data_IF_693795975042
#
_entry.id   IF_693795975042
#
_cell.length_a   1.000
_cell.length_b   1.000
_cell.length_c   1.000
_cell.angle_alpha   90.00
_cell.angle_beta   90.00
_cell.angle_gamma   90.00
#
_symmetry.space_group_name_H-M   'P 1'
#
loop_
_entity.id
_entity.type
_entity.pdbx_description
1 polymer ?
#
# COMPACT_ATOMS: atom_id res chain seq x y z
N UNK A 1 30.57 2.13 36.70
CA UNK A 1 30.07 0.77 35.97
C UNK A 1 28.62 0.87 35.84
N UNK A 2 27.69 1.75 36.63
CA UNK A 2 26.20 2.18 35.97
C UNK A 2 26.09 3.10 35.25
N UNK A 3 27.10 3.81 34.72
CA UNK A 3 26.57 4.58 33.72
C UNK A 3 26.61 3.92 32.29
N UNK A 4 27.50 3.21 31.93
CA UNK A 4 27.41 1.81 31.08
C UNK A 4 26.04 1.05 30.67
N UNK A 5 25.40 0.20 31.51
CA UNK A 5 24.40 0.11 31.33
C UNK A 5 23.12 0.43 31.76
N UNK A 6 23.12 2.00 31.68
CA UNK A 6 22.19 2.70 31.54
C UNK A 6 22.14 2.76 30.61
N UNK A 7 23.14 3.36 29.53
CA UNK A 7 23.27 3.49 28.41
C UNK A 7 23.02 2.25 27.26
N UNK A 8 23.03 1.07 27.62
CA UNK A 8 22.94 -0.22 27.20
C UNK A 8 21.47 -0.55 27.07
N UNK A 9 20.87 0.11 28.25
CA UNK A 9 19.69 -0.34 28.93
C UNK A 9 18.68 0.48 27.53
N UNK A 10 18.87 2.05 27.71
CA UNK A 10 18.12 3.06 26.77
C UNK A 10 18.56 2.72 25.83
N UNK A 11 19.59 2.26 25.11
CA UNK A 11 19.22 1.65 23.60
C UNK A 11 18.62 0.72 23.17
N UNK A 12 18.66 -0.32 24.31
CA UNK A 12 17.82 -1.99 24.02
C UNK A 12 16.40 -1.00 23.97
N UNK A 13 16.09 -0.48 25.04
CA UNK A 13 14.46 0.05 24.69
C UNK A 13 13.99 0.92 23.96
N UNK A 14 14.71 1.98 23.18
CA UNK A 14 14.87 2.33 22.24
C UNK A 14 14.51 1.30 21.02
N UNK A 15 15.32 0.77 20.82
CA UNK A 15 15.30 0.22 19.78
C UNK A 15 13.87 -1.09 19.34
N UNK A 16 14.03 -1.90 20.44
CA UNK A 16 12.31 -2.19 20.56
C UNK A 16 10.87 -1.62 20.77
N UNK A 17 11.55 0.06 20.69
CA UNK A 17 10.25 0.79 20.75
C UNK A 17 10.08 0.99 19.24
N UNK A 18 11.50 1.40 18.62
CA UNK A 18 11.07 1.36 17.33
C UNK A 18 10.76 0.33 16.31
N UNK A 19 11.21 -0.80 16.52
CA UNK A 19 10.64 -2.30 16.22
C UNK A 19 9.47 -2.17 16.24
N UNK A 20 8.43 -1.49 17.60
CA UNK A 20 7.35 -1.83 17.50
C UNK A 20 6.47 -0.70 16.84
N UNK A 21 7.17 0.55 17.01
CA UNK A 21 6.19 1.45 15.96
C UNK A 21 6.39 0.97 14.71
N UNK A 22 7.77 0.57 14.27
CA UNK A 22 7.03 -0.20 12.04
C UNK A 22 6.69 -1.58 11.91
N UNK A 23 6.13 -2.17 13.33
CA UNK A 23 5.45 -3.11 13.51
C UNK A 23 3.59 -2.90 13.37
N UNK A 24 3.24 -1.73 14.12
CA UNK A 24 1.90 -1.33 13.75
C UNK A 24 1.63 0.05 12.65
N UNK A 25 2.49 0.35 12.39
CA UNK A 25 2.30 0.70 11.16
C UNK A 25 2.78 0.12 9.81
N UNK A 26 3.18 -1.20 10.38
CA UNK A 26 2.82 -2.01 8.97
C UNK A 26 1.31 -2.65 8.93
N UNK A 27 1.09 -1.83 7.63
CA UNK A 27 -0.42 -2.22 7.29
C UNK A 27 -0.55 -4.13 6.79
N UNK A 28 0.90 -4.43 6.34
CA UNK A 28 0.97 -5.58 6.10
C UNK A 28 0.60 -6.93 6.87
N UNK A 29 -0.06 -7.59 5.92
CA UNK A 29 -0.11 -9.23 6.60
C UNK A 29 -1.55 -9.20 7.44
N UNK A 30 -1.59 -9.16 8.63
CA UNK A 30 -2.09 -9.64 9.56
C UNK A 30 -3.86 -8.88 9.27
N UNK A 31 -3.82 -7.42 9.54
CA UNK A 31 -4.59 -6.76 9.19
C UNK A 31 -5.75 -7.27 7.75
N UNK A 32 -4.94 -7.74 6.63
CA UNK A 32 -5.37 -7.74 5.72
C UNK A 32 -5.92 -9.63 5.69
N UNK A 33 -5.38 -10.04 6.22
CA UNK A 33 -5.69 -11.41 6.60
C UNK A 33 -6.92 -11.90 7.07
N UNK A 34 -7.40 -11.01 8.24
CA UNK A 34 -8.66 -10.82 8.77
C UNK A 34 -9.53 -10.67 8.13
N UNK A 35 -9.13 -9.84 7.10
CA UNK A 35 -10.08 -8.69 6.26
C UNK A 35 -10.64 -9.78 5.14
N UNK A 36 -9.77 -10.71 4.64
CA UNK A 36 -9.73 -11.19 3.31
C UNK A 36 -11.13 -12.75 3.87
N UNK A 37 -10.35 -13.17 5.43
CA UNK A 37 -11.53 -14.15 5.85
C UNK A 37 -12.43 -13.47 6.44
N UNK A 38 -13.27 -12.23 6.66
CA UNK A 38 -14.42 -11.94 6.30
C UNK A 38 -14.85 -11.69 5.05
N UNK A 39 -14.70 -11.13 4.12
CA UNK A 39 -15.31 -11.29 3.14
C UNK A 39 -15.37 -12.40 2.49
N UNK A 40 -14.38 -13.78 2.79
CA UNK A 40 -14.51 -14.81 2.20
C UNK A 40 -15.79 -15.30 2.99
N UNK A 41 -16.23 -15.48 4.26
CA UNK A 41 -17.42 -15.86 4.92
C UNK A 41 -18.48 -14.69 4.41
N UNK A 42 -18.42 -14.13 3.75
CA UNK A 42 -19.09 -13.00 2.89
C UNK A 42 -19.80 -13.68 1.65
N UNK A 43 -18.84 -14.33 1.31
CA UNK A 43 -19.14 -14.43 -0.55
C UNK A 43 -18.65 -13.96 -1.34
N UNK A 44 -17.89 -12.57 -0.86
CA UNK A 44 -17.91 -11.39 -1.44
C UNK A 44 -16.08 -11.26 -2.08
N UNK A 45 -16.08 -11.11 -3.03
CA UNK A 45 -14.34 -11.62 -3.56
C UNK A 45 -13.53 -9.75 -2.96
N UNK A 46 -12.19 -10.46 -2.45
CA UNK A 46 -11.31 -9.22 -1.79
C UNK A 46 -10.44 -9.23 -2.78
N UNK A 47 -10.26 -8.14 -3.30
CA UNK A 47 -8.97 -7.44 -4.09
C UNK A 47 -8.03 -6.27 -3.21
N UNK A 48 -6.73 -6.33 -3.50
CA UNK A 48 -5.86 -5.45 -2.55
C UNK A 48 -5.21 -5.49 -4.01
N UNK A 49 -5.30 -3.23 -3.98
CA UNK A 49 -4.40 -2.95 -4.74
C UNK A 49 -2.90 -2.76 -4.22
N UNK A 50 -1.75 -2.50 -4.37
CA UNK A 50 -0.30 -2.51 -3.98
C UNK A 50 0.21 -2.46 -4.71
N UNK A 51 0.71 -0.85 -5.29
CA UNK A 51 1.88 -0.74 -6.55
C UNK A 51 3.04 -0.98 -6.21
N UNK A 52 3.89 -1.97 -6.69
CA UNK A 52 5.16 -1.81 -5.80
C UNK A 52 5.76 -0.57 -6.23
N UNK A 53 6.12 0.34 -5.63
CA UNK A 53 7.18 1.51 -5.72
C UNK A 53 8.40 1.19 -6.11
N UNK A 54 9.02 1.80 -6.95
CA UNK A 54 10.91 1.81 -7.31
C UNK A 54 11.77 2.25 -6.37
N UNK A 55 11.09 3.37 -5.61
CA UNK A 55 11.68 4.19 -4.52
C UNK A 55 11.22 3.88 -2.60
N UNK A 56 11.85 3.81 -1.95
CA UNK A 56 10.47 3.68 -0.82
C UNK A 56 10.81 5.54 -0.65
N UNK A 57 9.58 5.78 -0.68
CA UNK A 57 9.36 7.18 -0.27
C UNK A 57 8.89 7.51 1.04
N UNK A 58 9.56 8.60 1.98
CA UNK A 58 9.00 9.16 2.97
C UNK A 58 7.66 9.76 3.02
N UNK A 59 6.68 9.76 3.86
CA UNK A 59 5.68 10.06 4.21
C UNK A 59 5.42 11.36 3.79
N UNK A 60 6.74 12.13 4.10
CA UNK A 60 6.90 13.91 3.84
C UNK A 60 7.02 14.51 3.04
N UNK A 61 7.54 13.58 1.09
CA UNK A 61 7.87 14.21 0.46
C UNK A 61 6.90 15.37 -0.20
N UNK A 62 7.57 16.33 -0.59
CA UNK A 62 7.02 17.83 -1.49
C UNK A 62 7.62 17.73 -2.93
N UNK A 63 8.42 17.07 -3.07
CA UNK A 63 8.73 16.91 -4.32
C UNK A 63 8.03 16.55 -5.89
N UNK A 64 7.41 17.25 -6.16
CA UNK A 64 6.74 17.04 -7.44
C UNK A 64 6.66 16.05 -8.02
N UNK A 65 7.89 16.20 -8.70
CA UNK A 65 8.83 14.84 -9.86
C UNK A 65 8.54 13.40 -9.00
N UNK A 66 8.88 13.39 -7.59
CA UNK A 66 8.72 12.46 -6.90
C UNK A 66 7.26 11.47 -6.96
N UNK A 67 6.45 12.74 -6.60
CA UNK A 67 4.79 12.12 -6.74
C UNK A 67 4.42 12.14 -7.99
N UNK A 68 5.00 12.58 -9.18
CA UNK A 68 4.42 12.40 -10.51
C UNK A 68 5.10 11.01 -10.63
N UNK A 69 6.14 10.54 -10.53
CA UNK A 69 6.78 9.03 -10.25
C UNK A 69 5.78 7.98 -9.99
N UNK A 70 5.39 8.24 -8.21
CA UNK A 70 4.83 7.52 -7.82
C UNK A 70 3.42 6.95 -8.15
N UNK A 71 2.69 7.80 -8.74
CA UNK A 71 1.14 7.99 -9.45
C UNK A 71 1.11 7.59 -10.93
N UNK A 72 2.50 7.87 -11.82
CA UNK A 72 2.54 6.93 -12.89
C UNK A 72 2.58 5.41 -12.94
N UNK A 73 3.95 5.11 -11.57
CA UNK A 73 3.99 3.78 -11.05
C UNK A 73 2.05 2.81 -10.74
N UNK A 74 1.33 3.90 -10.09
CA UNK A 74 -0.12 3.28 -9.41
C UNK A 74 -0.65 3.17 -10.72
N UNK A 75 -0.63 4.23 -11.52
CA UNK A 75 -1.47 4.45 -12.59
C UNK A 75 -1.33 2.81 -13.97
N UNK A 76 -0.21 2.54 -14.16
CA UNK A 76 0.65 1.59 -14.81
C UNK A 76 0.22 0.15 -13.94
N UNK A 77 0.63 0.15 -12.94
CA UNK A 77 0.30 -1.47 -12.13
C UNK A 77 -1.52 -1.17 -11.94
N UNK A 78 -2.38 -0.40 -12.23
CA UNK A 78 -3.89 -0.40 -12.42
C UNK A 78 -4.19 -1.14 -13.56
N UNK A 79 -3.73 -0.60 -14.87
CA UNK A 79 -3.90 -0.78 -16.28
C UNK A 79 -3.36 -2.10 -16.17
N UNK A 80 -2.26 -2.95 -15.86
CA UNK A 80 -1.63 -3.61 -15.78
C UNK A 80 -2.68 -5.13 -15.15
N UNK A 81 -3.34 -4.67 -14.27
CA UNK A 81 -4.11 -5.14 -13.28
C UNK A 81 -5.94 -5.14 -13.56
N UNK A 82 -6.15 -4.28 -15.42
CA UNK A 82 -7.36 -4.44 -15.55
C UNK A 82 -8.49 -5.81 -15.70
N UNK A 83 -7.51 -6.68 -16.05
CA UNK A 83 -8.20 -7.96 -16.37
C UNK A 83 -8.81 -8.27 -15.12
N UNK A 84 -8.31 -8.12 -13.67
CA UNK A 84 -9.07 -8.88 -12.80
C UNK A 84 -10.14 -7.32 -12.26
N UNK A 85 -9.95 -6.42 -12.57
CA UNK A 85 -11.22 -5.55 -12.33
C UNK A 85 -12.72 -6.21 -13.28
N UNK A 86 -12.61 -6.39 -14.30
CA UNK A 86 -13.61 -7.02 -15.28
C UNK A 86 -14.45 -7.89 -14.93
N UNK A 87 -13.50 -8.89 -14.03
CA UNK A 87 -14.24 -9.98 -13.35
C UNK A 87 -15.42 -9.32 -12.05
N UNK A 88 -15.00 -8.26 -11.54
CA UNK A 88 -15.94 -7.40 -10.16
C UNK A 88 -16.73 -6.78 -10.96
N UNK A 89 -16.18 -6.02 -11.96
CA UNK A 89 -17.40 -5.37 -12.58
C UNK A 89 -18.87 -5.58 -13.07
N UNK A 90 -18.65 -7.22 -12.83
CA UNK A 90 -19.96 -7.61 -13.48
C UNK A 90 -20.85 -7.86 -12.67
N UNK A 91 -20.19 -7.93 -10.97
CA UNK A 91 -21.23 -8.25 -9.78
C UNK A 91 -21.92 -6.67 -9.82
N UNK A 92 -21.65 -5.56 -10.32
CA UNK A 92 -22.47 -4.18 -10.22
C UNK A 92 -22.17 -3.56 -9.07
N UNK A 93 -20.87 -3.34 -8.05
CA UNK A 93 -20.87 -2.90 -6.51
C UNK A 93 -19.65 -1.65 -6.90
N UNK A 94 -19.32 -1.29 -8.53
CA UNK A 94 -18.29 -0.51 -7.93
C UNK A 94 -18.61 0.73 -8.55
N UNK A 95 -18.16 2.08 -8.65
CA UNK A 95 -18.69 3.00 -9.04
C UNK A 95 -17.70 3.24 -10.63
N UNK A 96 -17.91 3.69 -11.91
CA UNK A 96 -18.09 3.99 -13.18
C UNK A 96 -16.54 4.44 -12.90
N UNK A 97 -15.76 4.92 -12.78
CA UNK A 97 -14.87 5.84 -12.49
C UNK A 97 -13.45 5.45 -13.04
N UNK A 98 -13.27 4.43 -13.05
CA UNK A 98 -11.77 3.54 -13.72
C UNK A 98 -11.80 3.90 -14.99
N UNK A 99 -12.80 3.46 -15.66
CA UNK A 99 -13.43 3.58 -16.91
C UNK A 99 -12.79 4.86 -18.13
N UNK A 100 -12.74 5.68 -17.71
CA UNK A 100 -11.97 6.73 -18.46
C UNK A 100 -10.44 7.27 -18.39
N UNK A 101 -9.67 6.51 -17.94
CA UNK A 101 -8.06 6.16 -17.92
C UNK A 101 -7.43 5.76 -19.17
N UNK A 102 -8.03 4.57 -19.64
CA UNK A 102 -7.81 4.03 -20.73
C UNK A 102 -7.99 4.32 -22.07
N UNK A 103 -8.21 5.62 -22.63
CA UNK A 103 -7.64 6.21 -23.59
C UNK A 103 -6.51 6.44 -23.79
N UNK A 104 -5.70 5.80 -24.53
CA UNK A 104 -4.33 6.17 -24.91
C UNK A 104 -4.62 8.07 -25.46
N UNK A 105 -3.37 8.68 -24.65
CA UNK A 105 -3.03 9.60 -24.94
C UNK A 105 -2.52 10.23 -26.30
N UNK A 106 -3.25 10.43 -27.48
CA UNK A 106 -2.92 11.00 -28.84
C UNK A 106 -1.53 11.98 -28.54
N UNK A 107 -0.31 11.53 -28.20
CA UNK A 107 0.40 12.78 -28.73
C UNK A 107 0.81 13.84 -29.74
N UNK A 108 0.25 15.05 -29.95
CA UNK A 108 -0.03 15.85 -31.21
C UNK A 108 1.94 15.37 -32.07
#
# INVERSE_FOLDING_TARGET
>A
MESALYWCFARNTYHTLLSSIHHIQSTRGRVVERSRAWCSSLGVPFFRFSPLLSSEVALNVTDSKIILQMLWETEAYLCSCRDRYSLCSAAGFLPLAVSRCCKPRKEP
#
